data_IF_551497395641
#
_entry.id   IF_551497395641
#
_cell.length_a   1.000
_cell.length_b   1.000
_cell.length_c   1.000
_cell.angle_alpha   90.00
_cell.angle_beta   90.00
_cell.angle_gamma   90.00
#
_symmetry.space_group_name_H-M   'P 1'
#
loop_
_entity.id
_entity.type
_entity.pdbx_description
1 polymer ?
#
# COMPACT_ATOMS: atom_id res chain seq x y z
N UNK A 1 -6.58 -2.30 7.71
CA UNK A 1 -5.78 -1.36 8.34
C UNK A 1 -5.57 -2.24 9.56
N UNK A 2 -4.39 -2.53 9.84
CA UNK A 2 -3.84 -3.22 11.12
C UNK A 2 -2.71 -2.56 11.92
N UNK A 3 -2.67 -2.36 13.13
CA UNK A 3 -1.35 -1.96 13.64
C UNK A 3 -0.71 -3.22 13.95
N UNK A 4 0.67 -2.19 13.48
CA UNK A 4 2.18 -2.99 13.20
C UNK A 4 2.93 -2.55 14.40
N UNK A 5 3.03 -3.72 15.38
CA UNK A 5 3.44 -3.88 16.86
C UNK A 5 4.98 -3.54 16.32
N UNK A 6 5.45 -4.33 15.66
CA UNK A 6 7.01 -3.77 14.92
C UNK A 6 7.50 -2.50 14.55
N UNK A 7 6.59 -1.64 13.55
CA UNK A 7 7.19 -0.45 13.48
C UNK A 7 6.28 0.29 14.45
N UNK A 8 5.99 0.14 15.42
CA UNK A 8 5.31 0.95 16.37
C UNK A 8 6.80 0.90 17.59
N UNK A 9 7.36 -0.21 17.49
CA UNK A 9 8.28 -0.67 18.62
C UNK A 9 9.99 0.22 18.10
N UNK A 10 9.67 -0.21 16.40
CA UNK A 10 11.04 0.92 15.54
C UNK A 10 10.48 2.13 16.01
N UNK A 11 9.77 2.74 15.82
CA UNK A 11 9.18 4.45 16.28
C UNK A 11 9.96 4.39 17.78
N UNK A 12 9.56 4.05 18.31
CA UNK A 12 9.86 4.08 19.95
C UNK A 12 11.39 4.05 19.90
N UNK A 13 12.14 3.25 19.86
CA UNK A 13 13.64 2.85 19.69
C UNK A 13 14.12 4.21 19.24
N UNK A 14 13.87 4.33 17.88
CA UNK A 14 14.27 5.63 16.94
C UNK A 14 14.39 7.20 17.98
N UNK A 15 12.67 6.92 18.95
CA UNK A 15 12.61 8.53 20.17
C UNK A 15 13.40 7.59 21.15
N UNK A 16 14.26 6.81 21.20
CA UNK A 16 14.51 6.86 23.00
C UNK A 16 13.91 6.00 23.66
N UNK A 17 12.61 5.98 23.73
CA UNK A 17 11.55 5.76 24.38
C UNK A 17 11.15 4.56 24.44
N UNK A 18 10.46 3.74 25.42
CA UNK A 18 9.96 2.47 25.82
C UNK A 18 8.44 2.38 25.35
N UNK A 19 8.29 0.97 24.45
CA UNK A 19 6.78 0.71 24.15
C UNK A 19 5.90 1.37 25.63
N UNK A 20 5.99 1.14 26.77
CA UNK A 20 5.29 1.57 27.90
C UNK A 20 4.98 2.75 28.17
N UNK A 21 5.92 3.43 27.62
CA UNK A 21 6.34 4.96 28.32
C UNK A 21 5.31 5.72 27.03
N UNK A 22 5.50 5.15 26.19
CA UNK A 22 4.49 5.78 24.75
C UNK A 22 3.07 5.17 24.69
N UNK A 23 2.39 4.43 25.24
CA UNK A 23 1.73 3.87 25.78
C UNK A 23 0.67 4.67 26.83
N UNK A 24 1.95 4.57 27.50
CA UNK A 24 1.15 5.34 29.03
C UNK A 24 1.34 7.13 28.64
N UNK A 25 1.94 7.66 28.06
CA UNK A 25 1.76 9.11 27.16
C UNK A 25 0.52 9.12 26.46
N UNK A 26 0.10 8.06 25.50
CA UNK A 26 -0.71 8.22 24.81
C UNK A 26 -2.24 7.94 25.66
N UNK A 27 -2.19 7.72 27.05
CA UNK A 27 -3.36 7.29 27.66
C UNK A 27 -4.29 5.81 27.22
N UNK A 28 -3.23 5.17 26.48
CA UNK A 28 -3.77 3.41 25.87
C UNK A 28 -2.84 2.43 26.62
N UNK A 29 -3.98 1.76 27.67
CA UNK A 29 -3.56 0.39 28.55
C UNK A 29 -2.72 -0.26 27.28
N UNK A 30 -1.70 -0.98 27.98
CA UNK A 30 -1.02 -2.20 27.27
C UNK A 30 -2.26 -3.33 26.45
N UNK A 31 -3.35 -3.07 27.55
CA UNK A 31 -3.94 -4.16 27.11
C UNK A 31 -4.82 -3.51 25.84
N UNK A 32 -5.18 -2.60 25.74
CA UNK A 32 -5.64 -2.05 24.81
C UNK A 32 -4.73 -1.82 23.52
N UNK A 33 -3.80 -1.76 23.55
CA UNK A 33 -3.22 -1.53 22.86
C UNK A 33 -2.76 -2.80 21.97
N UNK A 34 -2.48 -3.79 22.53
CA UNK A 34 -2.49 -5.70 22.15
C UNK A 34 -3.69 -6.76 21.97
N UNK A 35 -5.13 -5.52 22.04
CA UNK A 35 -6.36 -6.21 21.70
C UNK A 35 -6.64 -5.38 20.34
N UNK A 36 -6.28 -4.16 20.07
CA UNK A 36 -6.27 -3.36 18.64
C UNK A 36 -5.68 -4.23 17.82
N UNK A 37 -4.39 -4.19 18.22
CA UNK A 37 -3.18 -4.92 17.46
C UNK A 37 -3.49 -6.19 16.92
N UNK A 38 -4.23 -6.97 17.51
CA UNK A 38 -5.02 -8.40 17.04
C UNK A 38 -6.29 -8.64 16.20
N UNK A 39 -6.63 -6.91 16.25
CA UNK A 39 -7.76 -7.20 15.49
C UNK A 39 -7.73 -7.34 13.75
N UNK A 40 -7.87 -7.73 12.79
CA UNK A 40 -7.73 -7.07 11.72
C UNK A 40 -8.27 -5.60 11.19
N UNK A 41 -9.03 -5.22 11.86
CA UNK A 41 -9.53 -3.81 11.09
C UNK A 41 -9.56 -3.18 12.97
N UNK A 42 -8.74 -1.82 12.41
CA UNK A 42 -8.95 -0.89 13.68
C UNK A 42 -9.87 0.14 12.54
N UNK A 43 -10.36 0.95 14.00
CA UNK A 43 -11.49 2.08 13.59
C UNK A 43 -10.57 3.34 13.68
N UNK A 44 -11.28 4.04 12.45
CA UNK A 44 -10.10 5.59 11.96
C UNK A 44 -9.83 6.19 13.63
N UNK A 45 -10.83 6.22 14.37
CA UNK A 45 -11.31 7.27 15.30
C UNK A 45 -9.97 6.73 16.43
N UNK A 46 -9.52 5.58 16.91
CA UNK A 46 -8.33 5.27 17.25
C UNK A 46 -7.25 5.54 17.07
N UNK A 47 -7.22 4.93 15.66
CA UNK A 47 -5.77 4.85 15.10
C UNK A 47 -5.67 6.75 15.29
N UNK A 48 -6.60 7.37 15.10
CA UNK A 48 -5.93 8.93 14.96
C UNK A 48 -5.42 9.31 16.30
N UNK A 49 -6.23 8.91 17.31
CA UNK A 49 -5.70 9.08 18.89
C UNK A 49 -4.30 8.77 19.09
N UNK A 50 -4.10 7.19 18.33
CA UNK A 50 -3.13 6.90 19.07
C UNK A 50 -1.66 7.97 17.81
N UNK A 51 -1.89 7.86 16.65
CA UNK A 51 -0.90 9.05 15.89
C UNK A 51 -0.95 10.25 16.63
N UNK A 52 -2.27 11.46 16.96
CA UNK A 52 -1.53 12.12 17.40
C UNK A 52 -1.28 12.39 18.76
N UNK A 53 -1.12 11.39 19.74
CA UNK A 53 -0.25 11.52 21.27
C UNK A 53 1.49 10.90 20.80
N UNK A 54 1.60 9.80 19.52
CA UNK A 54 3.06 9.53 19.17
C UNK A 54 3.54 10.81 18.20
N UNK A 55 2.88 11.37 18.20
CA UNK A 55 3.38 12.53 17.13
C UNK A 55 3.75 11.99 15.94
N UNK A 56 3.84 11.09 15.35
CA UNK A 56 3.47 10.32 13.93
C UNK A 56 2.28 10.67 13.53
N UNK A 57 2.28 10.53 11.77
CA UNK A 57 1.30 10.10 10.88
C UNK A 57 1.07 8.88 11.34
N UNK A 58 -0.26 8.63 11.07
CA UNK A 58 -1.09 7.00 11.25
C UNK A 58 -0.81 6.28 10.73
N UNK A 59 -0.19 6.47 9.00
CA UNK A 59 0.39 5.70 7.60
C UNK A 59 1.60 5.03 8.24
N UNK A 60 2.47 5.91 8.92
CA UNK A 60 3.79 5.06 9.64
C UNK A 60 3.96 3.83 10.71
N UNK A 61 2.84 3.68 11.08
CA UNK A 61 2.69 2.41 11.91
C UNK A 61 1.34 1.24 11.42
N UNK A 62 0.39 1.91 10.82
CA UNK A 62 -0.48 1.06 10.20
C UNK A 62 0.23 0.56 9.47
N UNK A 63 -0.08 -1.27 9.46
CA UNK A 63 0.13 -1.98 8.01
C UNK A 63 -1.02 -1.84 7.07
N UNK A 64 -1.15 -1.32 5.98
CA UNK A 64 -1.49 -1.26 4.55
C UNK A 64 -1.49 -2.90 4.38
N UNK A 65 -1.96 -3.54 4.71
CA UNK A 65 -2.70 -4.55 3.48
C UNK A 65 -3.34 -4.25 2.40
N UNK A 66 -2.79 -3.38 1.58
CA UNK A 66 -3.42 -2.60 0.12
C UNK A 66 -2.86 -4.10 -0.62
N UNK A 67 -3.33 -4.88 -1.10
CA UNK A 67 -3.18 -5.82 -2.15
C UNK A 67 -3.56 -5.06 -3.25
N UNK A 68 -3.96 -4.14 -3.41
CA UNK A 68 -4.02 -3.32 -4.59
C UNK A 68 -2.81 -2.24 -4.23
N UNK A 69 -2.31 -1.77 -3.86
CA UNK A 69 -1.08 -0.83 -3.73
C UNK A 69 0.50 -1.81 -3.84
N UNK A 70 0.39 -2.90 -3.73
CA UNK A 70 1.43 -3.82 -3.57
C UNK A 70 1.33 -4.10 -5.20
N UNK A 71 0.07 -4.79 -5.42
CA UNK A 71 0.04 -5.22 -7.42
C UNK A 71 0.13 -4.28 -8.01
N UNK A 72 -0.58 -3.05 -8.24
CA UNK A 72 0.24 -1.57 -9.21
C UNK A 72 1.51 -1.24 -9.15
N UNK A 73 2.44 -1.34 -8.05
CA UNK A 73 4.05 -1.62 -7.24
C UNK A 73 4.53 -2.88 -8.39
N UNK A 74 4.14 -3.64 -7.96
CA UNK A 74 4.96 -4.78 -8.60
C UNK A 74 4.53 -4.62 -10.11
N UNK A 75 3.54 -4.03 -10.97
CA UNK A 75 3.75 -3.80 -12.10
C UNK A 75 4.40 -2.90 -12.67
N UNK A 76 4.50 -1.94 -12.07
CA UNK A 76 5.28 -0.74 -12.65
C UNK A 76 6.83 -1.20 -12.54
N UNK A 77 7.25 -1.97 -11.49
CA UNK A 77 8.68 -2.10 -11.37
C UNK A 77 8.98 -3.40 -12.30
N UNK A 78 8.14 -4.31 -13.11
CA UNK A 78 7.93 -4.93 -14.12
C UNK A 78 7.97 -4.10 -15.68
N UNK A 79 7.29 -2.88 -15.84
CA UNK A 79 7.27 -1.77 -16.70
C UNK A 79 8.93 -1.10 -16.35
N UNK A 80 9.33 -0.93 -15.38
CA UNK A 80 10.21 -0.21 -15.43
C UNK A 80 11.51 -0.98 -16.30
N UNK A 81 11.29 -2.79 -15.52
CA UNK A 81 12.24 -3.44 -15.84
C UNK A 81 12.93 -3.76 -17.78
N UNK A 82 11.86 -3.40 -18.09
CA UNK A 82 11.15 -3.57 -19.83
C UNK A 82 11.60 -2.91 -20.16
N UNK A 83 11.10 -1.17 -19.41
CA UNK A 83 11.83 0.04 -20.35
C UNK A 83 13.19 0.43 -20.52
N UNK A 84 13.55 0.05 -19.19
CA UNK A 84 15.31 -0.04 -19.12
C UNK A 84 15.85 -1.25 -20.08
N UNK A 85 15.39 -2.07 -20.38
CA UNK A 85 16.09 -2.93 -20.82
C UNK A 85 15.96 -2.74 -22.74
N UNK A 86 14.70 -2.07 -23.20
CA UNK A 86 14.57 -1.92 -24.02
C UNK A 86 14.22 -0.51 -24.74
N UNK A 87 15.44 0.39 -24.80
CA UNK A 87 15.53 1.82 -24.54
C UNK A 87 14.71 2.17 -25.87
N UNK A 88 13.28 2.61 -25.66
CA UNK A 88 12.38 3.19 -27.03
C UNK A 88 11.05 2.46 -26.93
N UNK A 89 11.11 1.58 -26.42
CA UNK A 89 9.53 1.34 -25.72
C UNK A 89 8.81 2.01 -25.12
N UNK A 90 7.52 2.41 -25.52
CA UNK A 90 6.60 3.26 -24.96
C UNK A 90 6.25 2.57 -22.95
N UNK A 91 5.73 3.79 -22.48
CA UNK A 91 6.34 2.55 -20.95
C UNK A 91 4.93 2.43 -20.72
N UNK A 92 3.50 3.23 -21.20
CA UNK A 92 2.51 3.02 -20.88
C UNK A 92 1.74 1.79 -21.97
N UNK A 93 2.47 1.81 -23.35
CA UNK A 93 2.19 0.65 -23.92
C UNK A 93 2.16 -0.66 -23.08
N UNK A 94 3.45 -0.68 -22.80
CA UNK A 94 4.06 -1.78 -21.67
C UNK A 94 3.38 -1.93 -20.21
N UNK A 95 2.67 -1.27 -19.50
CA UNK A 95 1.74 -1.18 -18.73
C UNK A 95 0.53 -2.02 -18.86
N UNK A 96 0.25 -1.10 -20.20
CA UNK A 96 -1.42 -1.85 -20.92
C UNK A 96 -0.86 -3.26 -21.04
N UNK A 97 -0.36 -3.44 -21.79
CA UNK A 97 -0.02 -5.19 -22.33
C UNK A 97 0.49 -5.87 -20.74
N UNK A 98 1.08 -5.55 -20.01
CA UNK A 98 1.09 -6.46 -19.01
C UNK A 98 -0.20 -6.52 -18.17
N UNK A 99 -1.57 -5.62 -18.17
CA UNK A 99 -2.90 -5.62 -17.72
C UNK A 99 -3.54 -6.26 -18.71
N UNK A 100 -3.74 -6.96 -19.52
CA UNK A 100 -4.03 -7.35 -20.54
C UNK A 100 -4.06 -8.56 -20.47
N UNK A 101 -2.45 -8.83 -19.93
CA UNK A 101 -2.49 -10.38 -19.76
C UNK A 101 -2.53 -10.84 -18.69
N UNK A 102 -3.21 -10.25 -18.11
CA UNK A 102 -4.07 -10.64 -16.25
C UNK A 102 -5.76 -10.64 -16.64
N UNK A 103 -5.82 -10.56 -18.06
CA UNK A 103 -7.31 -10.56 -18.08
C UNK A 103 -7.56 -11.71 -18.56
N UNK A 104 -8.92 -12.53 -18.67
CA UNK A 104 -9.76 -13.82 -19.41
C UNK A 104 -9.04 -13.74 -21.16
N UNK A 105 -8.86 -14.61 -21.78
CA UNK A 105 -8.77 -14.46 -23.30
C UNK A 105 -9.60 -13.70 -23.91
N UNK A 106 -11.18 -14.08 -23.78
CA UNK A 106 -11.68 -13.35 -24.59
C UNK A 106 -12.08 -11.76 -24.19
N UNK A 107 -12.01 -11.25 -23.25
CA UNK A 107 -11.85 -9.69 -22.30
C UNK A 107 -10.69 -9.35 -23.05
N UNK A 108 -9.58 -9.62 -23.52
CA UNK A 108 -8.49 -9.52 -23.56
C UNK A 108 -8.45 -8.84 -25.13
N UNK A 109 -8.76 -9.75 -26.06
CA UNK A 109 -9.12 -9.61 -27.27
C UNK A 109 -10.36 -8.72 -27.36
N UNK A 110 -11.38 -8.27 -26.71
CA UNK A 110 -12.22 -7.18 -26.71
C UNK A 110 -11.39 -6.04 -26.56
N UNK A 111 -10.72 -5.74 -25.56
CA UNK A 111 -10.44 -4.22 -24.97
C UNK A 111 -8.74 -4.41 -25.75
N UNK A 112 -8.30 -5.43 -26.67
CA UNK A 112 -7.25 -4.85 -27.68
C UNK A 112 -8.34 -4.43 -28.66
N UNK A 113 -9.27 -5.02 -29.33
CA UNK A 113 -9.60 -4.34 -30.45
C UNK A 113 -10.11 -3.42 -30.56
N UNK A 114 -10.89 -2.80 -28.79
CA UNK A 114 -11.55 -1.53 -28.54
C UNK A 114 -10.30 -0.60 -28.95
N UNK A 115 -9.48 -0.54 -28.34
CA UNK A 115 -8.16 0.14 -28.57
C UNK A 115 -7.94 0.58 -30.10
N UNK A 116 -6.99 -0.37 -30.67
CA UNK A 116 -7.16 -0.69 -31.71
C UNK A 116 -8.27 0.29 -33.08
N UNK A 117 -9.40 0.41 -32.45
CA UNK A 117 -10.61 0.95 -33.17
C UNK A 117 -10.32 2.50 -33.15
N UNK A 118 -9.79 3.54 -31.51
CA UNK A 118 -9.70 4.75 -31.68
C UNK A 118 -8.52 5.02 -32.52
N UNK A 119 -8.45 4.53 -33.75
CA UNK A 119 -7.27 5.47 -34.69
C UNK A 119 -7.78 6.27 -35.83
N UNK A 120 -9.35 5.99 -35.60
CA UNK A 120 -9.72 6.52 -37.31
C UNK A 120 -10.83 7.58 -36.49
N UNK A 121 -10.21 8.67 -36.05
CA UNK A 121 -10.94 9.89 -35.76
C UNK A 121 -9.88 11.12 -36.16
N UNK A 122 -10.23 11.45 -37.67
CA UNK A 122 -9.47 12.19 -38.48
C UNK A 122 -10.06 13.51 -38.50
#
# INVERSE_FOLDING_TARGET
MKVSIEKVRRICRKRGITLAQALNRAGVSRNAFYSLARKESVLPVSIRAIAGRLGVKAFEFLDDEDVLTSKTSVLMKKVDRIAAKYPGVDRDNVRHTFLLLEEEPAERLRRALIRGQKSDIH
#
